data_IF_746587319454
#
_entry.id   IF_746587319454
#
_cell.length_a   1.000
_cell.length_b   1.000
_cell.length_c   1.000
_cell.angle_alpha   90.00
_cell.angle_beta   90.00
_cell.angle_gamma   90.00
#
_symmetry.space_group_name_H-M   'P 1'
#
loop_
_entity.id
_entity.type
_entity.pdbx_description
1 polymer ?
#
# COMPACT_ATOMS: atom_id res chain seq x y z
N UNK A 1 -12.84 14.98 -28.06
CA UNK A 1 -11.56 15.50 -27.44
C UNK A 1 -11.90 16.56 -26.65
N UNK A 2 -12.47 18.14 -26.76
CA UNK A 2 -12.45 18.38 -25.40
C UNK A 2 -13.52 18.64 -24.59
N UNK A 3 -14.52 18.29 -25.18
CA UNK A 3 -15.70 17.44 -24.38
C UNK A 3 -15.32 16.34 -23.03
N UNK A 4 -14.48 15.07 -23.89
CA UNK A 4 -14.13 14.13 -23.47
C UNK A 4 -12.99 14.02 -21.86
N UNK A 5 -12.34 15.64 -22.33
CA UNK A 5 -11.13 15.93 -21.42
C UNK A 5 -11.73 16.83 -19.91
N UNK A 6 -13.01 17.45 -20.73
CA UNK A 6 -14.11 18.21 -19.53
C UNK A 6 -14.60 17.15 -18.58
N UNK A 7 -14.80 15.94 -19.07
CA UNK A 7 -15.53 14.84 -18.36
C UNK A 7 -14.67 14.26 -17.46
N UNK A 8 -13.30 13.56 -18.01
CA UNK A 8 -12.32 12.96 -17.28
C UNK A 8 -12.29 13.86 -15.93
N UNK A 9 -11.97 15.54 -16.12
CA UNK A 9 -11.83 16.06 -15.04
C UNK A 9 -12.27 16.42 -13.91
N UNK A 10 -13.63 15.87 -14.41
CA UNK A 10 -14.82 16.26 -13.30
C UNK A 10 -15.14 15.16 -12.18
N UNK A 11 -14.41 14.23 -12.60
CA UNK A 11 -14.39 13.32 -11.50
C UNK A 11 -13.03 12.49 -11.51
N UNK A 12 -11.69 13.41 -11.38
CA UNK A 12 -10.74 13.41 -11.17
C UNK A 12 -10.51 13.00 -9.82
N UNK A 13 -10.78 12.60 -8.91
CA UNK A 13 -10.44 12.33 -7.45
C UNK A 13 -9.30 10.73 -7.72
N UNK A 14 -8.48 11.41 -6.34
CA UNK A 14 -7.68 10.17 -6.48
C UNK A 14 -8.17 8.50 -6.20
N UNK A 15 -9.76 8.37 -6.20
CA UNK A 15 -10.04 7.25 -6.67
C UNK A 15 -10.05 6.49 -7.79
N UNK A 16 -9.39 7.73 -8.29
CA UNK A 16 -9.31 7.40 -10.12
C UNK A 16 -7.89 7.03 -10.06
N UNK A 17 -8.33 5.55 -10.90
CA UNK A 17 -6.80 5.15 -11.48
C UNK A 17 -5.96 6.21 -11.95
N UNK A 18 -6.21 6.59 -12.99
CA UNK A 18 -5.67 7.37 -14.04
C UNK A 18 -5.26 8.06 -13.11
N UNK A 19 -6.07 9.42 -12.44
CA UNK A 19 -5.61 10.38 -11.96
C UNK A 19 -4.62 10.40 -10.88
N UNK A 20 -4.97 8.91 -10.14
CA UNK A 20 -3.78 8.71 -9.11
C UNK A 20 -2.62 8.73 -9.31
N UNK A 21 -2.68 7.84 -10.76
CA UNK A 21 -1.23 7.25 -11.11
C UNK A 21 -0.36 8.36 -11.92
N UNK A 22 -1.42 9.29 -12.23
CA UNK A 22 0.16 10.91 -12.42
C UNK A 22 0.00 11.68 -11.39
N UNK A 23 -0.92 11.80 -10.28
CA UNK A 23 -0.87 12.71 -9.41
C UNK A 23 0.44 12.40 -8.05
N UNK A 24 0.65 10.70 -8.46
CA UNK A 24 1.95 10.11 -7.33
C UNK A 24 3.33 10.21 -8.52
N UNK A 25 2.98 10.47 -9.94
CA UNK A 25 3.89 9.87 -10.41
C UNK A 25 5.28 10.94 -10.81
N UNK A 26 6.46 10.81 -9.57
CA UNK A 26 7.65 10.71 -9.24
C UNK A 26 7.55 12.18 -8.14
N UNK A 27 6.01 12.15 -7.56
CA UNK A 27 5.87 12.80 -6.65
C UNK A 27 6.46 12.23 -4.99
N UNK A 28 7.61 12.20 -4.44
CA UNK A 28 7.81 11.69 -3.49
C UNK A 28 7.74 12.57 -2.30
N UNK A 29 7.74 13.77 -1.86
CA UNK A 29 7.73 14.63 -1.08
C UNK A 29 6.16 14.61 -0.42
N UNK A 30 5.35 14.75 -1.39
CA UNK A 30 3.36 14.00 -1.06
C UNK A 30 2.91 12.93 -0.67
N UNK A 31 3.95 11.75 -1.13
CA UNK A 31 3.63 10.69 -0.61
C UNK A 31 4.60 10.42 0.65
N UNK A 32 5.64 11.01 1.12
CA UNK A 32 5.99 10.97 2.04
C UNK A 32 5.23 11.82 3.05
N UNK A 33 4.63 12.73 2.87
CA UNK A 33 3.74 13.67 3.86
C UNK A 33 2.40 13.12 4.21
N UNK A 34 1.81 12.30 3.12
CA UNK A 34 0.54 11.33 3.31
C UNK A 34 1.03 10.12 4.25
N UNK A 35 2.08 9.67 4.32
CA UNK A 35 2.62 8.32 5.14
C UNK A 35 2.99 8.42 5.78
N UNK A 36 3.59 9.88 6.26
CA UNK A 36 3.83 10.24 7.72
C UNK A 36 2.72 10.97 8.39
N UNK A 37 1.90 11.35 7.75
CA UNK A 37 0.33 11.41 9.11
C UNK A 37 -0.17 10.11 9.44
N UNK A 38 -0.06 9.15 8.02
CA UNK A 38 -1.23 7.69 8.27
C UNK A 38 -0.31 7.41 9.58
N UNK A 39 1.17 7.53 9.54
CA UNK A 39 1.68 6.39 10.54
C UNK A 39 2.03 7.12 12.15
N UNK A 40 1.82 8.37 11.78
CA UNK A 40 2.00 9.39 12.52
C UNK A 40 3.43 9.76 13.11
N UNK A 41 4.12 9.05 12.66
CA UNK A 41 5.60 9.47 12.53
C UNK A 41 6.32 9.81 10.98
N UNK A 42 7.47 10.43 11.11
CA UNK A 42 8.60 10.98 9.94
C UNK A 42 8.66 9.28 9.53
N UNK A 43 8.24 9.73 7.86
CA UNK A 43 9.32 8.76 7.02
C UNK A 43 10.19 9.38 5.94
N UNK A 44 10.71 8.53 5.24
CA UNK A 44 12.03 9.17 4.46
C UNK A 44 11.52 8.51 3.13
N UNK A 45 11.02 9.05 2.01
CA UNK A 45 10.89 8.28 1.24
C UNK A 45 11.91 8.63 0.18
N UNK A 46 12.85 7.65 -0.43
CA UNK A 46 13.51 7.66 -1.62
C UNK A 46 13.11 7.77 -3.11
N UNK A 47 12.04 6.91 -3.15
CA UNK A 47 11.43 6.62 -4.60
C UNK A 47 10.32 6.53 -4.62
N UNK A 48 8.78 6.82 -5.92
CA UNK A 48 7.66 6.40 -5.83
C UNK A 48 7.53 5.57 -7.30
N UNK A 49 7.45 4.34 -7.04
CA UNK A 49 6.85 3.23 -8.47
C UNK A 49 5.16 3.32 -8.86
N UNK A 50 5.23 4.15 -9.25
CA UNK A 50 3.10 4.10 -9.97
C UNK A 50 3.18 2.41 -10.74
N UNK A 51 1.72 1.62 -10.17
CA UNK A 51 1.09 0.41 -10.94
C UNK A 51 2.34 -0.45 -11.07
N UNK A 52 3.37 -0.83 -9.32
CA UNK A 52 3.85 -1.57 -9.70
C UNK A 52 3.71 -3.08 -10.22
N UNK A 53 3.52 -4.13 -11.02
CA UNK A 53 3.07 -5.30 -11.21
C UNK A 53 3.74 -6.19 -10.89
N UNK A 54 3.62 -7.58 -9.68
CA UNK A 54 4.40 -8.54 -9.22
C UNK A 54 3.56 -9.58 -10.40
N UNK A 55 4.48 -10.02 -11.35
CA UNK A 55 4.07 -10.60 -12.54
C UNK A 55 4.43 -12.55 -11.27
N UNK A 56 3.55 -13.48 -11.41
CA UNK A 56 3.44 -14.21 -10.96
C UNK A 56 3.14 -15.72 -11.84
N UNK A 57 4.03 -16.99 -12.38
CA UNK A 57 3.52 -17.64 -13.50
C UNK A 57 2.47 -18.92 -13.17
N UNK A 58 2.61 -19.23 -11.59
CA UNK A 58 1.64 -20.15 -11.05
C UNK A 58 0.79 -19.96 -9.87
N UNK A 59 0.66 -18.57 -9.75
CA UNK A 59 -0.62 -17.66 -8.96
C UNK A 59 -0.98 -16.88 -9.23
N UNK A 60 -1.94 -16.26 -8.35
CA UNK A 60 -2.46 -14.97 -8.84
C UNK A 60 -1.13 -13.48 -8.52
N UNK A 61 -0.96 -12.60 -10.03
CA UNK A 61 -0.24 -12.04 -9.36
C UNK A 61 -1.05 -10.67 -9.04
N UNK A 62 -0.14 -9.71 -8.92
CA UNK A 62 -0.71 -8.47 -7.87
C UNK A 62 0.20 -6.97 -8.56
N UNK A 63 -0.99 -6.32 -8.66
CA UNK A 63 -0.67 -4.58 -8.65
C UNK A 63 -1.15 -4.08 -8.19
N UNK A 64 -0.15 -3.05 -7.54
CA UNK A 64 -0.09 -2.09 -6.09
C UNK A 64 0.07 -0.77 -7.17
N UNK A 65 -0.84 0.20 -6.65
CA UNK A 65 -0.92 1.01 -7.04
C UNK A 65 -0.16 2.37 -6.56
N UNK A 66 0.53 2.45 -5.61
CA UNK A 66 1.57 3.27 -5.59
C UNK A 66 2.87 2.74 -4.77
N UNK A 67 3.64 2.73 -4.77
CA UNK A 67 4.70 1.74 -4.50
C UNK A 67 5.96 3.09 -3.74
N UNK A 68 5.83 3.49 -2.39
CA UNK A 68 6.93 4.22 -1.62
C UNK A 68 8.05 3.01 -1.38
N UNK A 69 9.34 3.54 -1.81
CA UNK A 69 10.71 2.96 -1.27
C UNK A 69 11.21 3.51 -0.12
N UNK A 70 11.09 3.41 1.08
CA UNK A 70 11.73 4.31 2.23
C UNK A 70 13.42 4.01 2.34
N UNK A 71 14.14 5.08 2.84
CA UNK A 71 15.46 5.34 2.96
C UNK A 71 16.47 4.07 3.56
N UNK A 72 15.54 3.29 4.71
CA UNK A 72 15.89 2.24 5.51
C UNK A 72 15.64 0.89 4.45
N UNK A 73 15.19 0.89 3.12
CA UNK A 73 15.23 -0.31 2.81
C UNK A 73 12.99 -0.87 2.55
N UNK A 74 12.88 -0.25 3.96
CA UNK A 74 11.87 -0.83 3.79
C UNK A 74 10.59 0.05 2.64
N UNK A 75 9.69 -0.80 2.49
CA UNK A 75 8.21 -0.69 1.23
C UNK A 75 6.98 -0.35 1.51
N UNK A 76 6.66 1.16 1.71
CA UNK A 76 5.20 1.26 1.81
C UNK A 76 4.38 1.39 0.09
N UNK A 77 3.58 -0.01 0.44
CA UNK A 77 2.21 0.08 -0.40
C UNK A 77 0.59 0.31 -0.18
N UNK A 78 0.47 1.31 -1.08
CA UNK A 78 -0.61 2.17 -1.09
C UNK A 78 -1.92 1.75 -2.05
N UNK A 79 -3.30 1.74 -1.43
CA UNK A 79 -4.26 1.14 -2.58
C UNK A 79 -5.26 1.70 -2.23
N UNK A 80 -6.05 2.12 -3.50
CA UNK A 80 -7.27 2.89 -3.47
C UNK A 80 -8.26 1.82 -3.36
N UNK A 81 -9.33 1.66 -2.97
CA UNK A 81 -10.06 1.50 -2.67
C UNK A 81 -11.42 1.80 -2.74
N UNK A 82 -12.22 1.50 -4.33
CA UNK A 82 -13.94 2.70 -4.55
C UNK A 82 -14.79 1.73 -4.38
N UNK A 83 -14.36 0.40 -3.92
CA UNK A 83 -15.67 -0.75 -3.68
C UNK A 83 -15.34 -1.23 -2.48
N UNK A 84 -16.31 -1.26 -1.42
CA UNK A 84 -16.06 -1.78 0.02
C UNK A 84 -16.01 -3.20 0.16
N UNK A 85 -14.76 -3.77 0.45
CA UNK A 85 -14.27 -4.77 0.57
C UNK A 85 -14.34 -5.12 2.30
N UNK A 86 -14.99 -5.73 2.15
CA UNK A 86 -15.44 -5.99 4.19
C UNK A 86 -14.97 -6.83 4.60
N UNK A 87 -14.28 -6.48 5.91
CA UNK A 87 -13.17 -6.76 6.28
C UNK A 87 -12.08 -8.46 6.47
N UNK A 88 -13.35 -9.68 6.19
CA UNK A 88 -12.74 -10.91 6.39
C UNK A 88 -11.29 -11.10 4.52
N UNK A 89 -12.29 -10.33 3.01
CA UNK A 89 -11.59 -9.70 2.26
C UNK A 89 -10.76 -9.12 2.00
N UNK A 90 -10.42 -7.74 2.94
CA UNK A 90 -9.65 -6.99 2.87
C UNK A 90 -8.29 -7.78 3.82
N UNK A 91 -8.47 -8.36 4.70
CA UNK A 91 -7.16 -9.34 5.18
C UNK A 91 -6.64 -9.96 4.80
N UNK A 92 -7.51 -11.15 3.79
CA UNK A 92 -7.16 -12.02 2.75
C UNK A 92 -6.20 -11.32 1.46
N UNK A 93 -6.70 -10.04 1.02
CA UNK A 93 -5.98 -9.49 -0.21
C UNK A 93 -4.52 -8.81 0.06
N UNK A 94 -4.53 -8.30 1.95
CA UNK A 94 -3.99 -7.60 2.59
C UNK A 94 -2.32 -8.73 2.57
N UNK A 95 -2.79 -9.90 3.59
CA UNK A 95 -2.17 -11.24 3.47
C UNK A 95 -1.29 -11.36 2.01
N UNK A 96 -2.19 -11.44 0.85
CA UNK A 96 -1.72 -11.63 -0.21
C UNK A 96 -0.44 -10.34 -1.45
N UNK A 97 -0.72 -9.40 -0.81
CA UNK A 97 0.24 -8.38 -1.32
C UNK A 97 1.25 -8.35 -0.54
N UNK A 98 1.10 -8.56 0.51
CA UNK A 98 2.50 -8.71 1.86
C UNK A 98 3.27 -10.06 1.11
N UNK A 99 2.70 -11.34 1.05
CA UNK A 99 3.23 -12.16 0.67
C UNK A 99 4.38 -11.41 -0.90
N UNK A 100 3.05 -11.45 -1.64
CA UNK A 100 4.00 -11.03 -2.97
C UNK A 100 5.30 -9.48 -2.77
N UNK A 101 4.99 -8.89 -1.96
CA UNK A 101 6.18 -8.18 -1.72
C UNK A 101 7.31 -8.71 -1.20
N UNK A 102 7.11 -9.10 -0.11
CA UNK A 102 8.03 -10.24 0.41
C UNK A 102 8.83 -11.00 -0.52
N UNK A 103 8.16 -11.66 -1.40
CA UNK A 103 8.47 -12.43 -2.59
C UNK A 103 9.70 -11.63 -3.65
N UNK A 104 9.22 -10.42 -3.76
CA UNK A 104 10.09 -10.06 -4.38
C UNK A 104 11.25 -9.02 -3.76
N UNK A 105 11.08 -8.60 -2.70
CA UNK A 105 12.37 -8.27 -1.80
C UNK A 105 13.31 -9.31 -1.60
N UNK A 106 13.07 -11.13 -1.31
CA UNK A 106 13.97 -11.91 -1.40
C UNK A 106 15.09 -12.63 -2.72
N UNK A 107 15.47 -12.52 -2.89
CA UNK A 107 15.98 -13.69 -3.79
C UNK A 107 16.14 -15.11 -3.36
N UNK A 108 16.29 -16.11 -4.16
CA UNK A 108 16.17 -17.52 -4.05
C UNK A 108 17.99 -17.68 -3.15
N UNK A 109 17.63 -17.88 -1.89
CA UNK A 109 19.51 -18.64 -0.90
C UNK A 109 19.41 -17.09 -0.26
N UNK A 110 18.48 -16.11 -0.10
CA UNK A 110 18.76 -14.65 0.65
C UNK A 110 18.40 -15.31 1.95
N UNK A 111 19.16 -14.58 3.35
CA UNK A 111 18.61 -14.99 3.88
C UNK A 111 17.14 -14.16 4.83
N UNK A 112 16.32 -14.87 5.59
CA UNK A 112 14.93 -14.36 5.91
C UNK A 112 15.64 -12.78 7.06
N UNK A 113 16.45 -12.99 7.39
CA UNK A 113 17.09 -11.77 8.25
C UNK A 113 17.35 -10.11 7.70
N UNK A 114 17.38 -10.85 6.05
CA UNK A 114 17.54 -9.49 5.21
C UNK A 114 16.43 -8.92 4.66
N UNK A 115 15.24 -9.64 5.25
CA UNK A 115 14.10 -9.27 4.47
C UNK A 115 13.50 -7.65 5.06
N UNK A 116 13.34 -6.82 4.67
CA UNK A 116 13.00 -5.46 4.89
C UNK A 116 11.52 -5.62 5.37
N UNK A 117 11.56 -4.27 6.16
CA UNK A 117 9.90 -3.34 6.50
C UNK A 117 8.89 -3.81 5.40
N UNK A 118 7.63 -4.00 5.86
CA UNK A 118 6.94 -3.51 4.02
C UNK A 118 5.33 -3.26 5.26
N UNK A 119 5.05 -2.18 4.68
CA UNK A 119 3.30 -1.75 5.30
C UNK A 119 2.64 -1.52 4.25
N UNK A 120 1.39 -1.91 4.36
CA UNK A 120 0.28 -1.75 3.26
C UNK A 120 -1.16 -0.91 3.87
N UNK A 121 -1.17 0.11 3.39
CA UNK A 121 -1.94 1.12 3.12
C UNK A 121 -3.15 0.74 2.50
N UNK A 122 -4.58 0.49 2.93
CA UNK A 122 -5.72 0.95 1.94
C UNK A 122 -6.26 2.28 2.44
N UNK A 123 -6.33 3.33 1.30
CA UNK A 123 -7.21 4.10 1.22
C UNK A 123 -8.47 3.61 0.65
N UNK A 124 -9.58 4.02 1.76
CA UNK A 124 -11.24 3.62 1.16
C UNK A 124 -11.82 4.59 1.35
N UNK A 125 -12.84 4.20 -0.25
CA UNK A 125 -13.67 5.62 -0.56
C UNK A 125 -14.58 5.82 0.37
N UNK A 126 -15.39 5.01 1.30
CA UNK A 126 -15.94 4.56 2.23
C UNK A 126 -15.79 3.52 3.46
N UNK A 127 -16.32 3.61 4.69
CA UNK A 127 -16.10 2.85 6.03
C UNK A 127 -15.92 1.30 5.55
N UNK A 128 -14.84 1.17 5.03
CA UNK A 128 -14.28 -0.52 4.93
C UNK A 128 -14.53 -1.24 6.13
N UNK A 129 -14.35 -0.72 7.24
CA UNK A 129 -14.64 -1.36 8.67
C UNK A 129 -15.84 -1.60 9.47
N UNK A 130 -16.75 0.15 9.29
CA UNK A 130 -18.09 -0.09 9.58
C UNK A 130 -17.36 0.12 11.43
N UNK A 131 -17.07 1.23 11.67
CA UNK A 131 -17.23 1.82 13.07
C UNK A 131 -16.84 3.04 13.10
N UNK A 132 -17.03 3.36 11.96
CA UNK A 132 -17.06 5.16 12.16
C UNK A 132 -15.44 5.88 12.29
N UNK A 133 -14.36 5.26 12.26
CA UNK A 133 -13.44 5.75 12.47
C UNK A 133 -12.33 5.94 11.27
N UNK A 134 -11.50 7.19 11.20
CA UNK A 134 -11.16 7.12 9.81
C UNK A 134 -9.84 6.58 9.81
N UNK A 135 -9.18 5.83 10.65
CA UNK A 135 -7.93 5.17 10.25
C UNK A 135 -8.01 3.98 11.10
N UNK A 136 -7.42 2.45 10.78
CA UNK A 136 -7.39 1.72 11.16
C UNK A 136 -6.38 1.08 11.25
N UNK A 137 -5.44 0.30 12.04
CA UNK A 137 -3.98 -0.19 12.26
C UNK A 137 -3.91 -1.81 12.66
N UNK A 138 -3.76 -2.61 12.00
CA UNK A 138 -3.16 -3.95 12.04
C UNK A 138 -2.28 -4.22 12.16
N UNK A 139 -1.95 -5.39 13.24
CA UNK A 139 -0.31 -5.95 12.88
C UNK A 139 -0.52 -7.57 13.40
N UNK A 140 0.29 -8.39 13.40
CA UNK A 140 0.44 -10.02 13.12
C UNK A 140 0.30 -10.10 14.78
N UNK A 141 -0.31 -10.28 15.68
CA UNK A 141 -0.19 -11.22 16.94
C UNK A 141 -0.30 -12.65 17.38
N UNK A 142 0.05 -13.21 18.53
CA UNK A 142 -0.14 -14.41 18.66
C UNK A 142 -1.55 -14.18 19.84
N UNK A 143 -1.87 -15.50 20.04
CA UNK A 143 -3.14 -15.58 21.02
C UNK A 143 -3.11 -14.67 21.82
N UNK A 144 -2.02 -14.59 22.52
CA UNK A 144 -2.01 -13.72 23.93
C UNK A 144 -1.92 -12.26 23.52
N UNK A 145 -2.02 -11.67 22.08
CA UNK A 145 -2.03 -10.53 22.01
C UNK A 145 -0.80 -9.89 21.87
N UNK A 146 0.43 -10.61 21.99
CA UNK A 146 1.62 -9.93 21.87
C UNK A 146 2.06 -10.14 20.66
N UNK A 147 2.71 -8.56 20.01
CA UNK A 147 3.03 -8.69 18.84
C UNK A 147 4.18 -9.30 18.75
N UNK A 148 4.60 -9.97 17.68
CA UNK A 148 5.59 -10.47 16.90
C UNK A 148 6.26 -9.72 16.21
N UNK A 149 6.30 -8.54 15.63
CA UNK A 149 6.94 -7.75 15.01
C UNK A 149 8.48 -7.81 15.77
N UNK A 150 9.54 -8.22 14.64
CA UNK A 150 10.28 -8.78 14.87
C UNK A 150 11.73 -7.75 14.46
N UNK A 151 11.08 -6.50 14.78
CA UNK A 151 11.97 -5.20 15.15
C UNK A 151 11.44 -4.46 16.50
N UNK A 152 12.67 -4.22 17.43
CA UNK A 152 12.49 -3.84 18.71
C UNK A 152 12.26 -2.44 18.00
N UNK A 153 11.53 -1.68 18.58
CA UNK A 153 11.35 -0.15 18.39
C UNK A 153 11.96 0.56 19.34
#
# INVERSE_FOLDING_TARGET
MKKEFDEILQDADLFNDMYASVFFEDEVDMLQLMLSLIRGKEIIIDSVEIQLTIVNTDSKSTRMDVVGHEADGSVDIVEFQVILCKPPILAKRSRHYSINCDRKMLNHGESYKDLQGSALVFICKDDAIGNGKPLHSFTMKDQDGMSWAMEER
#
